data_IF_480746893819
#
_entry.id   IF_480746893819
#
_cell.length_a   1.000
_cell.length_b   1.000
_cell.length_c   1.000
_cell.angle_alpha   90.00
_cell.angle_beta   90.00
_cell.angle_gamma   90.00
#
_symmetry.space_group_name_H-M   'P 1'
#
loop_
_entity.id
_entity.type
_entity.pdbx_description
1 polymer ?
#
# COMPACT_ATOMS: atom_id res chain seq x y z
N UNK A 1 -37.40 56.04 -8.09
CA UNK A 1 -35.92 56.37 -6.81
C UNK A 1 -35.50 54.91 -6.94
N UNK A 2 -34.36 54.91 -7.50
CA UNK A 2 -33.19 53.59 -7.59
C UNK A 2 -33.62 52.48 -8.02
N UNK A 3 -33.27 52.24 -9.45
CA UNK A 3 -32.67 50.66 -9.35
C UNK A 3 -31.83 50.23 -8.43
N UNK A 4 -31.77 48.79 -8.14
CA UNK A 4 -30.25 47.81 -7.82
C UNK A 4 -31.00 46.70 -8.18
N UNK A 5 -30.28 45.79 -8.91
CA UNK A 5 -29.85 44.34 -9.20
C UNK A 5 -28.48 44.23 -8.52
N UNK A 6 -28.18 42.95 -7.72
CA UNK A 6 -27.23 42.25 -7.80
C UNK A 6 -28.02 41.02 -6.40
N UNK A 7 -27.13 39.47 -6.41
CA UNK A 7 -26.61 38.64 -7.35
C UNK A 7 -26.46 37.55 -6.26
N UNK A 8 -26.53 36.51 -6.99
CA UNK A 8 -26.33 35.28 -6.85
C UNK A 8 -24.70 35.09 -6.28
N UNK A 9 -24.86 34.05 -4.97
CA UNK A 9 -23.74 33.29 -5.61
C UNK A 9 -24.16 31.73 -4.16
N UNK A 10 -24.39 30.95 -5.19
CA UNK A 10 -24.50 29.73 -4.70
C UNK A 10 -23.19 29.43 -5.06
N UNK A 11 -22.45 29.02 -3.53
CA UNK A 11 -20.98 28.56 -3.07
C UNK A 11 -21.07 26.96 -3.23
N UNK A 12 -21.04 26.47 -4.15
CA UNK A 12 -20.94 25.11 -4.18
C UNK A 12 -19.56 24.68 -3.87
N UNK A 13 -19.98 23.96 -2.51
CA UNK A 13 -18.97 23.20 -1.96
C UNK A 13 -18.29 22.26 -2.70
N UNK A 14 -17.02 22.65 -3.54
CA UNK A 14 -15.89 21.57 -4.12
C UNK A 14 -15.69 20.42 -3.35
N UNK A 15 -16.09 19.56 -3.47
CA UNK A 15 -15.76 18.14 -3.40
C UNK A 15 -14.36 18.33 -3.49
N UNK A 16 -13.21 18.02 -2.57
CA UNK A 16 -11.42 17.66 -3.25
C UNK A 16 -11.98 16.24 -3.21
N UNK A 17 -11.52 15.79 -4.44
CA UNK A 17 -11.66 14.51 -4.51
C UNK A 17 -10.08 14.06 -4.62
N UNK A 18 -9.46 13.90 -3.38
CA UNK A 18 -8.13 13.14 -3.75
C UNK A 18 -7.86 11.96 -4.39
N UNK A 19 -7.89 12.59 -5.88
CA UNK A 19 -7.38 11.10 -7.11
C UNK A 19 -6.38 11.37 -6.59
N UNK A 20 -6.20 9.49 -6.41
CA UNK A 20 -4.91 8.80 -6.28
C UNK A 20 -3.96 8.95 -7.39
N UNK A 21 -2.86 9.80 -7.16
CA UNK A 21 -1.73 9.62 -7.96
C UNK A 21 -1.40 8.36 -8.68
N UNK A 22 -1.31 8.30 -9.74
CA UNK A 22 -1.11 7.16 -10.19
C UNK A 22 0.33 7.18 -10.50
N UNK A 23 1.12 6.18 -10.02
CA UNK A 23 2.46 6.06 -10.12
C UNK A 23 2.94 5.37 -11.15
N UNK A 24 3.30 6.50 -12.17
CA UNK A 24 3.77 6.31 -13.28
C UNK A 24 5.64 5.77 -13.02
N UNK A 25 6.01 4.65 -12.29
CA UNK A 25 7.43 4.42 -12.32
C UNK A 25 7.77 3.60 -14.22
N UNK A 26 8.19 3.73 -15.01
CA UNK A 26 8.31 3.15 -16.25
C UNK A 26 9.15 2.01 -16.06
N UNK A 27 8.44 0.71 -15.55
CA UNK A 27 9.07 -0.80 -15.89
C UNK A 27 7.85 -1.22 -17.01
N UNK A 28 8.06 -1.65 -18.13
CA UNK A 28 7.05 -2.25 -19.12
C UNK A 28 6.81 -3.73 -18.42
N UNK A 29 5.86 -3.93 -18.45
CA UNK A 29 5.61 -5.24 -17.54
C UNK A 29 4.87 -5.94 -19.02
N UNK A 30 4.72 -7.37 -19.10
CA UNK A 30 4.02 -7.66 -19.97
C UNK A 30 2.92 -8.42 -19.24
N UNK A 31 2.06 -9.27 -19.67
CA UNK A 31 1.05 -10.02 -18.98
C UNK A 31 1.60 -10.93 -18.33
N UNK A 32 2.31 -12.02 -18.54
CA UNK A 32 3.06 -12.79 -17.81
C UNK A 32 3.62 -12.58 -16.56
N UNK A 33 4.22 -11.37 -16.25
CA UNK A 33 4.86 -10.76 -15.41
C UNK A 33 3.87 -10.32 -14.40
N UNK A 34 2.52 -9.37 -15.29
CA UNK A 34 1.65 -9.05 -14.31
C UNK A 34 0.69 -9.97 -13.30
N UNK A 35 0.68 -11.30 -14.19
CA UNK A 35 -0.13 -12.50 -13.47
C UNK A 35 1.09 -12.76 -12.25
N UNK A 36 2.13 -13.28 -12.47
CA UNK A 36 3.18 -13.71 -11.39
C UNK A 36 3.12 -12.77 -10.35
N UNK A 37 3.92 -11.07 -10.35
CA UNK A 37 3.55 -10.47 -9.42
C UNK A 37 1.64 -10.22 -8.87
N UNK A 38 1.18 -10.31 -9.20
CA UNK A 38 -0.87 -10.81 -8.79
C UNK A 38 -0.38 -12.04 -8.01
N UNK A 39 0.18 -13.00 -8.69
CA UNK A 39 0.42 -14.66 -7.67
C UNK A 39 1.18 -13.92 -6.34
N UNK A 40 2.53 -13.29 -6.72
CA UNK A 40 3.17 -12.78 -5.59
C UNK A 40 2.74 -11.82 -4.38
N UNK A 41 2.01 -10.60 -4.58
CA UNK A 41 0.71 -10.28 -3.62
C UNK A 41 -0.18 -10.85 -3.41
N UNK A 42 -0.88 -11.82 -3.75
CA UNK A 42 -1.68 -12.51 -3.35
C UNK A 42 -1.46 -13.53 -2.09
N UNK A 43 0.05 -14.44 -1.98
CA UNK A 43 0.66 -15.10 -1.00
C UNK A 43 1.24 -13.84 0.17
N UNK A 44 1.43 -12.47 -0.36
CA UNK A 44 2.30 -11.65 0.73
C UNK A 44 0.89 -11.47 1.44
N UNK A 45 -0.07 -10.88 0.97
CA UNK A 45 -1.33 -10.60 1.79
C UNK A 45 -1.84 -12.08 2.16
N UNK A 46 -2.27 -13.10 2.09
CA UNK A 46 -2.49 -14.46 2.57
C UNK A 46 -1.34 -14.49 4.05
N UNK A 47 -0.08 -15.06 3.65
CA UNK A 47 0.72 -14.86 4.65
C UNK A 47 1.07 -13.85 6.23
N UNK A 48 0.09 -12.56 5.47
CA UNK A 48 0.03 -11.42 6.21
C UNK A 48 -1.44 -12.36 7.11
N UNK A 49 -2.05 -12.44 6.62
CA UNK A 49 -3.51 -12.81 7.34
C UNK A 49 -3.19 -13.96 8.22
N UNK A 50 -2.86 -14.76 7.72
CA UNK A 50 -2.67 -16.32 8.26
C UNK A 50 -1.69 -16.22 9.27
N UNK A 51 -0.26 -15.35 9.68
CA UNK A 51 0.34 -14.93 10.76
C UNK A 51 -0.55 -14.11 11.54
N UNK A 52 -1.00 -13.19 10.98
CA UNK A 52 -1.81 -12.10 11.88
C UNK A 52 -2.91 -13.60 12.87
N UNK A 53 -3.41 -14.22 12.76
CA UNK A 53 -4.26 -15.23 13.20
C UNK A 53 -3.82 -16.11 14.20
N UNK A 54 -2.39 -16.65 13.48
CA UNK A 54 -1.77 -17.74 14.59
C UNK A 54 -1.28 -17.10 15.33
N UNK A 55 -1.03 -15.64 15.56
CA UNK A 55 -0.14 -15.09 16.63
C UNK A 55 -1.62 -14.02 17.43
N UNK A 56 -3.37 -14.51 16.99
CA UNK A 56 -4.30 -13.96 18.03
C UNK A 56 -4.08 -12.62 17.96
N UNK A 57 -3.66 -12.16 16.78
CA UNK A 57 -3.59 -10.22 16.62
C UNK A 57 -5.30 -10.00 16.34
N UNK A 58 -5.88 -9.02 17.20
CA UNK A 58 -7.32 -8.98 17.26
C UNK A 58 -8.02 -8.17 15.94
N UNK A 59 -7.35 -7.12 15.69
CA UNK A 59 -7.64 -6.19 14.64
C UNK A 59 -6.39 -6.59 13.54
N UNK A 60 -6.98 -7.56 12.58
CA UNK A 60 -6.15 -7.45 11.04
C UNK A 60 -6.66 -6.49 10.45
N UNK A 61 -5.63 -5.23 10.54
CA UNK A 61 -6.02 -4.25 9.35
C UNK A 61 -4.87 -4.70 8.11
N UNK A 62 -5.37 -4.79 6.65
CA UNK A 62 -4.29 -4.31 5.49
C UNK A 62 -2.97 -3.75 5.79
N UNK A 63 -1.73 -4.37 4.85
CA UNK A 63 -0.82 -3.59 4.70
C UNK A 63 -1.59 -2.54 3.68
N UNK A 64 -0.48 -0.79 4.01
CA UNK A 64 -0.92 0.17 3.06
C UNK A 64 0.03 -0.15 1.62
N UNK A 65 1.07 -1.32 2.00
CA UNK A 65 1.70 -1.74 0.35
C UNK A 65 0.50 -2.94 -0.55
N UNK A 66 -0.60 -3.43 0.14
CA UNK A 66 -1.90 -3.97 -0.98
C UNK A 66 -2.34 -2.99 -2.18
N UNK A 67 -2.95 -2.07 -1.16
CA UNK A 67 -3.89 -0.98 -2.29
C UNK A 67 -2.58 -0.47 -3.02
N UNK A 68 -1.99 -0.50 -2.85
CA UNK A 68 -0.48 0.55 -3.65
C UNK A 68 -0.15 -0.73 -4.64
N UNK A 69 0.33 -1.83 -4.60
CA UNK A 69 0.70 -2.96 -4.76
C UNK A 69 -0.86 -3.42 -6.31
N UNK A 70 -1.57 -3.14 -5.85
CA UNK A 70 -2.83 -4.00 -6.98
C UNK A 70 -2.96 -2.30 -7.80
N UNK A 71 -3.03 -1.03 -7.37
CA UNK A 71 -2.98 -0.15 -8.12
C UNK A 71 -2.01 -0.42 -9.21
N UNK A 72 -0.96 -0.50 -8.86
CA UNK A 72 0.19 -0.36 -9.96
C UNK A 72 -0.02 -1.39 -10.63
N UNK A 73 -0.33 -2.06 -10.63
CA UNK A 73 -0.41 -3.52 -11.58
C UNK A 73 -1.32 -3.71 -12.28
N UNK A 74 -2.38 -2.85 -11.90
CA UNK A 74 -4.00 -2.50 -12.25
C UNK A 74 -3.76 -1.69 -13.37
N UNK A 75 -2.66 -0.15 -13.43
CA UNK A 75 -2.27 0.34 -14.35
C UNK A 75 -1.30 -0.16 -15.15
N UNK A 76 -0.41 -1.19 -14.90
CA UNK A 76 0.17 -1.59 -15.56
C UNK A 76 -1.19 -2.70 -16.92
N UNK A 77 -1.62 -3.23 -16.31
CA UNK A 77 -2.39 -4.00 -17.37
C UNK A 77 -3.39 -3.58 -18.29
N UNK A 78 -3.69 -2.10 -17.32
CA UNK A 78 -4.09 -0.54 -18.36
C UNK A 78 -3.60 -0.36 -19.57
N UNK A 79 -2.10 -0.16 -19.10
CA UNK A 79 -0.87 0.14 -20.30
C UNK A 79 -0.49 -0.14 -20.94
N UNK A 80 -1.00 -2.02 -21.45
CA UNK A 80 -1.02 -2.83 -22.09
C UNK A 80 -1.97 -3.24 -22.69
N UNK A 81 -2.44 -2.44 -22.43
CA UNK A 81 -4.64 -3.13 -23.10
C UNK A 81 -5.03 -4.36 -22.25
N UNK A 82 -4.21 -4.97 -21.34
CA UNK A 82 -4.41 -6.65 -20.51
C UNK A 82 -5.33 -6.25 -19.47
N UNK A 83 -6.51 -7.27 -19.37
CA UNK A 83 -7.08 -7.73 -18.56
C UNK A 83 -6.63 -8.95 -17.72
N UNK A 84 -6.48 -9.07 -16.80
CA UNK A 84 -6.20 -10.35 -15.73
C UNK A 84 -7.17 -10.63 -14.97
N UNK A 85 -7.71 -12.16 -15.19
CA UNK A 85 -8.79 -12.22 -14.12
C UNK A 85 -8.31 -12.26 -12.82
N UNK A 86 -7.15 -12.99 -12.43
CA UNK A 86 -6.96 -13.08 -11.04
C UNK A 86 -6.19 -11.59 -10.50
N UNK A 87 -5.87 -10.85 -11.12
CA UNK A 87 -5.83 -9.19 -10.86
C UNK A 87 -7.20 -9.08 -10.27
N UNK A 88 -8.34 -9.01 -11.34
CA UNK A 88 -9.61 -8.57 -10.67
C UNK A 88 -9.91 -9.06 -10.24
N UNK A 89 -9.85 -10.46 -8.94
CA UNK A 89 -11.12 -11.29 -8.56
C UNK A 89 -9.61 -10.87 -7.18
N UNK A 90 -8.41 -10.59 -6.86
CA UNK A 90 -7.14 -10.16 -6.16
C UNK A 90 -8.10 -9.74 -4.78
N UNK A 91 -9.42 -8.60 -4.91
CA UNK A 91 -9.97 -7.27 -4.06
C UNK A 91 -10.55 -8.70 -3.21
N UNK A 92 -11.51 -9.25 -4.36
CA UNK A 92 -12.42 -10.26 -3.37
C UNK A 92 -11.48 -11.78 -2.59
N UNK A 93 -10.57 -11.97 -3.11
CA UNK A 93 -10.15 -13.29 -2.35
C UNK A 93 -9.42 -12.82 -1.08
N UNK A 94 -8.79 -11.35 -0.90
CA UNK A 94 -8.13 -11.59 0.16
C UNK A 94 -9.39 -10.78 1.05
N UNK A 95 -10.35 -10.36 0.50
CA UNK A 95 -11.65 -10.08 1.24
C UNK A 95 -12.56 -11.55 1.97
N UNK A 96 -12.70 -12.75 1.00
CA UNK A 96 -13.24 -13.47 1.36
C UNK A 96 -11.94 -13.94 2.76
N UNK A 97 -10.96 -14.12 2.87
CA UNK A 97 -9.60 -14.22 3.32
C UNK A 97 -9.94 -14.27 4.96
N UNK A 98 -9.72 -12.75 4.62
CA UNK A 98 -10.46 -12.01 6.12
C UNK A 98 -11.54 -12.48 6.71
N UNK A 99 -12.56 -12.40 6.05
CA UNK A 99 -13.88 -12.98 6.81
C UNK A 99 -13.79 -14.10 7.38
N UNK A 100 -12.92 -15.45 6.48
CA UNK A 100 -13.20 -16.89 7.02
C UNK A 100 -12.33 -17.12 7.85
N UNK A 101 -11.23 -16.48 8.18
CA UNK A 101 -10.38 -16.37 9.24
C UNK A 101 -10.16 -15.59 10.18
N UNK A 102 -10.64 -14.22 10.59
CA UNK A 102 -10.83 -12.85 11.55
C UNK A 102 -12.05 -12.68 11.64
N UNK A 103 -13.29 -12.95 10.81
CA UNK A 103 -14.26 -12.44 10.31
C UNK A 103 -14.73 -10.89 10.26
N UNK A 104 -15.70 -10.39 10.18
CA UNK A 104 -16.19 -9.21 9.42
C UNK A 104 -15.22 -8.17 10.01
N UNK A 105 -13.87 -7.81 9.44
CA UNK A 105 -13.30 -6.50 9.77
C UNK A 105 -14.58 -5.24 10.12
N UNK A 106 -13.86 -4.65 11.08
CA UNK A 106 -14.20 -3.43 11.54
C UNK A 106 -13.89 -1.94 10.42
N UNK A 107 -15.66 -1.36 10.42
CA UNK A 107 -15.94 -0.65 9.27
C UNK A 107 -14.57 0.38 9.00
N UNK A 108 -14.35 0.61 7.94
CA UNK A 108 -13.39 1.74 7.50
C UNK A 108 -11.78 1.30 7.48
N UNK A 109 -11.59 -0.29 7.84
CA UNK A 109 -9.95 -0.56 8.13
C UNK A 109 -9.97 -1.66 6.87
N UNK A 110 -10.37 -1.67 5.84
CA UNK A 110 -10.06 -2.44 4.85
C UNK A 110 -10.30 -0.79 3.28
N UNK A 111 -9.48 -1.53 2.52
CA UNK A 111 -9.02 -0.36 1.29
C UNK A 111 -10.46 -1.27 0.36
N UNK A 112 -11.11 0.12 -0.26
CA UNK A 112 -12.62 -0.18 -0.72
C UNK A 112 -12.17 0.04 -2.39
N UNK A 113 -13.10 -0.43 -3.30
CA UNK A 113 -13.09 -0.31 -4.77
C UNK A 113 -13.65 0.76 -4.92
N UNK A 114 -13.17 1.58 -5.99
CA UNK A 114 -13.66 2.87 -6.51
C UNK A 114 -14.02 2.71 -7.67
N UNK A 115 -14.75 3.77 -8.31
CA UNK A 115 -15.68 3.59 -9.98
C UNK A 115 -14.39 3.24 -10.76
N UNK A 116 -13.59 3.58 -10.76
CA UNK A 116 -12.35 3.16 -11.26
C UNK A 116 -11.70 1.75 -11.42
N UNK A 117 -12.02 1.04 -10.68
CA UNK A 117 -12.08 -0.17 -10.17
C UNK A 117 -10.54 -0.56 -9.31
N UNK A 118 -9.66 0.63 -8.92
CA UNK A 118 -8.59 0.96 -7.99
C UNK A 118 -9.00 0.68 -6.64
N UNK A 119 -8.13 0.30 -5.42
CA UNK A 119 -8.22 0.47 -3.96
C UNK A 119 -7.67 1.76 -3.40
N UNK A 120 -8.45 1.78 -2.89
CA UNK A 120 -8.79 3.20 -1.51
C UNK A 120 -8.25 2.90 -0.37
N UNK A 121 -6.93 3.12 -0.18
CA UNK A 121 -6.92 2.38 1.33
C UNK A 121 -7.23 3.71 2.54
N UNK A 122 -8.04 3.36 3.91
CA UNK A 122 -9.14 4.04 4.49
C UNK A 122 -8.06 4.74 4.75
N UNK A 123 -6.67 4.74 5.68
CA UNK A 123 -5.57 4.96 5.86
C UNK A 123 -4.60 5.80 5.56
N UNK A 124 -4.82 5.83 3.75
CA UNK A 124 -4.12 7.17 3.27
C UNK A 124 -4.44 8.54 3.68
N UNK A 125 -3.69 9.30 4.33
CA UNK A 125 -3.61 10.63 4.70
C UNK A 125 -3.14 11.80 3.40
N UNK A 126 -2.86 11.47 2.86
CA UNK A 126 -2.20 12.09 1.65
C UNK A 126 -0.97 13.43 2.59
N UNK A 127 -0.82 13.35 4.00
CA UNK A 127 0.16 13.61 4.44
C UNK A 127 1.63 12.55 4.50
N UNK A 128 2.70 12.71 4.09
CA UNK A 128 4.41 12.04 3.82
C UNK A 128 4.42 11.25 5.44
N UNK A 129 4.43 12.61 6.03
CA UNK A 129 4.98 11.33 7.37
C UNK A 129 3.78 10.69 7.84
N UNK A 130 2.69 10.80 7.71
CA UNK A 130 1.96 9.97 8.20
C UNK A 130 1.49 8.77 7.42
N UNK A 131 1.80 8.76 5.99
CA UNK A 131 1.93 7.36 5.11
C UNK A 131 3.04 7.51 5.15
N UNK A 132 4.26 7.67 5.54
CA UNK A 132 6.00 6.86 5.52
C UNK A 132 5.50 6.25 7.02
N UNK A 133 4.99 6.82 8.30
CA UNK A 133 5.10 6.10 9.22
C UNK A 133 4.21 4.65 8.95
N UNK A 134 2.96 4.68 8.67
CA UNK A 134 2.25 3.68 8.14
C UNK A 134 2.91 2.52 7.70
N UNK A 135 3.64 2.88 6.29
CA UNK A 135 4.16 2.26 6.02
C UNK A 135 5.50 1.63 6.41
N UNK A 136 6.09 2.34 7.38
CA UNK A 136 7.23 1.65 8.67
C UNK A 136 6.54 0.49 9.67
N UNK A 137 5.32 1.05 9.82
CA UNK A 137 4.60 -0.03 10.48
C UNK A 137 4.52 -1.37 10.01
N UNK A 138 3.53 -1.14 9.54
CA UNK A 138 3.20 -2.41 8.14
C UNK A 138 3.96 -2.97 7.68
N UNK A 139 5.45 -2.76 7.45
CA UNK A 139 6.76 -3.52 7.00
C UNK A 139 7.38 -3.91 8.38
N UNK A 140 6.97 -3.64 9.21
CA UNK A 140 7.77 -4.41 10.80
C UNK A 140 6.77 -5.19 11.11
N UNK A 141 5.67 -4.85 11.20
CA UNK A 141 4.36 -6.05 11.14
C UNK A 141 4.62 -6.99 10.62
N UNK A 142 4.44 -7.30 9.38
CA UNK A 142 5.18 -8.14 8.30
C UNK A 142 6.69 -8.94 8.61
N UNK A 143 7.37 -8.51 8.76
CA UNK A 143 8.55 -9.13 9.08
C UNK A 143 8.45 -9.94 10.49
N UNK A 144 8.16 -9.34 11.85
CA UNK A 144 8.45 -9.46 13.11
C UNK A 144 7.20 -10.81 13.12
N UNK A 145 6.33 -10.66 12.75
CA UNK A 145 4.98 -11.63 12.33
C UNK A 145 5.32 -12.96 11.90
N UNK A 146 5.95 -12.80 10.64
CA UNK A 146 6.81 -14.01 9.70
C UNK A 146 8.21 -14.23 10.70
N UNK A 147 8.71 -13.77 11.28
CA UNK A 147 9.73 -14.34 11.88
C UNK A 147 9.23 -14.74 13.20
N UNK A 148 8.25 -14.72 13.64
CA UNK A 148 7.42 -15.35 15.42
C UNK A 148 7.41 -16.71 14.77
N UNK A 149 6.59 -16.71 13.56
CA UNK A 149 5.91 -18.41 13.40
C UNK A 149 6.70 -19.19 12.39
N UNK A 150 7.73 -18.99 11.39
CA UNK A 150 8.59 -19.06 10.66
C UNK A 150 10.39 -19.06 11.47
N UNK A 151 10.38 -17.87 12.63
CA UNK A 151 12.00 -18.56 12.74
C UNK A 151 13.30 -17.64 11.81
N UNK A 152 12.38 -17.26 10.50
CA UNK A 152 13.52 -16.65 9.49
C UNK A 152 12.96 -15.39 8.93
N UNK A 153 13.96 -14.76 8.54
CA UNK A 153 13.27 -13.29 7.83
C UNK A 153 12.75 -14.01 6.79
N UNK A 154 11.46 -13.04 6.18
CA UNK A 154 10.61 -13.05 5.03
C UNK A 154 12.04 -12.48 3.89
N UNK A 155 11.21 -12.32 3.01
CA UNK A 155 11.66 -11.50 1.65
C UNK A 155 10.55 -10.45 1.77
N UNK A 156 11.37 -9.12 1.67
CA UNK A 156 10.71 -8.12 2.08
C UNK A 156 9.02 -7.97 0.59
N UNK A 157 8.38 -7.34 1.20
CA UNK A 157 7.42 -7.70 0.40
C UNK A 157 7.18 -6.95 -0.97
N UNK A 158 6.81 -7.42 -1.93
CA UNK A 158 6.99 -6.78 -3.54
C UNK A 158 6.34 -5.72 -3.45
N UNK A 159 5.01 -5.10 -2.71
CA UNK A 159 3.99 -4.15 -2.28
C UNK A 159 5.07 -2.73 -1.77
N UNK A 160 6.09 -3.33 -0.67
CA UNK A 160 6.96 -2.70 0.16
C UNK A 160 8.09 -1.63 -1.10
N UNK A 161 8.18 -2.61 -2.03
CA UNK A 161 9.20 -1.68 -2.90
C UNK A 161 8.50 -0.47 -3.77
N UNK A 162 7.12 -1.53 -4.59
CA UNK A 162 6.13 -0.22 -4.77
C UNK A 162 5.75 1.05 -4.23
N UNK A 163 5.27 0.94 -2.91
CA UNK A 163 5.14 1.91 -2.47
C UNK A 163 6.60 2.85 -1.97
N UNK A 164 7.37 2.54 -1.85
CA UNK A 164 8.65 3.56 -2.04
C UNK A 164 8.91 3.68 -3.06
N UNK A 165 8.95 2.89 -4.38
CA UNK A 165 9.11 3.71 -5.78
C UNK A 165 8.17 4.91 -6.15
N UNK A 166 7.25 4.65 -5.53
CA UNK A 166 5.98 5.54 -5.93
C UNK A 166 5.73 7.03 -5.16
N UNK A 167 6.13 6.95 -3.68
CA UNK A 167 6.71 8.17 -2.62
C UNK A 167 7.73 9.12 -3.42
N UNK A 168 8.76 8.20 -3.68
CA UNK A 168 9.90 8.60 -4.34
C UNK A 168 9.68 9.91 -5.35
N UNK A 169 9.06 9.40 -6.54
CA UNK A 169 8.60 9.85 -7.68
C UNK A 169 7.12 10.94 -7.36
N UNK A 170 6.76 10.69 -6.07
CA UNK A 170 5.33 11.34 -5.87
C UNK A 170 6.71 13.15 -5.76
N UNK A 171 7.43 12.72 -4.28
CA UNK A 171 8.51 13.72 -4.35
C UNK A 171 9.69 14.25 -4.47
N UNK A 172 10.15 13.39 -5.91
CA UNK A 172 10.92 14.06 -6.60
C UNK A 172 11.47 15.39 -6.69
N UNK A 173 10.23 16.32 -6.57
CA UNK A 173 10.23 17.71 -7.18
C UNK A 173 10.62 18.81 -5.60
N UNK A 174 10.49 17.93 -4.94
CA UNK A 174 10.63 19.19 -2.98
C UNK A 174 11.93 17.93 -2.45
N UNK A 175 12.65 18.73 -2.62
CA UNK A 175 13.85 18.32 -1.93
C UNK A 175 13.96 17.57 -0.21
N UNK A 176 12.52 18.36 0.23
CA UNK A 176 12.99 18.15 1.85
C UNK A 176 12.08 16.62 2.23
N UNK A 177 10.53 16.88 1.16
CA UNK A 177 9.81 15.22 1.34
C UNK A 177 10.76 14.19 0.47
N UNK A 178 11.79 14.56 -0.43
CA UNK A 178 12.40 13.49 -0.94
C UNK A 178 13.47 13.09 -0.57
N UNK A 179 13.96 13.79 0.36
CA UNK A 179 15.07 13.44 1.31
C UNK A 179 14.54 12.50 2.47
N UNK A 180 12.93 13.11 3.42
CA UNK A 180 12.13 11.57 4.05
C UNK A 180 12.04 11.14 3.57
N UNK A 181 11.55 10.46 2.08
CA UNK A 181 11.15 9.84 1.90
C UNK A 181 12.73 8.53 1.62
N UNK A 182 13.61 8.78 1.06
CA UNK A 182 15.14 8.11 1.15
C UNK A 182 15.46 7.85 2.39
N UNK A 183 15.08 8.12 3.55
CA UNK A 183 15.62 7.90 4.99
C UNK A 183 14.40 6.71 5.64
N UNK A 184 13.15 6.36 4.69
CA UNK A 184 12.69 4.98 5.27
C UNK A 184 12.87 3.91 4.84
N UNK A 185 13.54 3.33 3.86
CA UNK A 185 14.31 1.92 3.95
C UNK A 185 15.28 1.76 5.49
N UNK A 186 16.30 3.16 5.49
CA UNK A 186 17.33 2.64 6.63
C UNK A 186 16.55 3.24 7.85
N UNK A 187 15.19 3.66 8.11
CA UNK A 187 14.43 3.82 9.31
C UNK A 187 13.93 2.38 9.80
N UNK A 188 13.47 1.75 8.42
CA UNK A 188 12.80 0.57 8.56
C UNK A 188 13.98 -0.89 9.06
N UNK A 189 15.01 -0.58 9.03
CA UNK A 189 15.95 -1.37 8.83
C UNK A 189 16.55 -0.85 10.45
N UNK A 190 16.94 0.02 11.19
CA UNK A 190 16.89 -0.01 12.13
C UNK A 190 16.07 0.25 13.26
N UNK A 191 14.71 -0.12 13.16
CA UNK A 191 13.47 -0.40 13.44
C UNK A 191 13.64 -1.95 13.59
N UNK A 192 13.82 -2.81 12.59
CA UNK A 192 14.04 -4.03 12.77
C UNK A 192 14.98 -4.94 13.42
N UNK A 193 15.86 -4.03 13.15
CA UNK A 193 17.43 -4.32 14.18
C UNK A 193 16.75 -4.34 15.82
N UNK A 194 16.25 -3.33 16.01
CA UNK A 194 15.43 -3.27 17.25
C UNK A 194 14.58 -3.79 17.60
N UNK A 195 13.52 -4.44 16.98
CA UNK A 195 12.54 -5.31 18.15
C UNK A 195 13.43 -6.42 17.42
N UNK A 196 13.76 -7.20 16.25
CA UNK A 196 14.58 -8.48 16.44
C UNK A 196 15.51 -8.88 17.04
N UNK A 197 16.21 -7.46 17.69
CA UNK A 197 17.56 -7.57 18.86
C UNK A 197 18.86 -8.53 18.04
N UNK A 198 18.72 -7.49 16.89
CA UNK A 198 20.40 -7.57 15.93
C UNK A 198 20.36 -9.18 15.04
N UNK A 199 19.46 -9.67 14.88
CA UNK A 199 19.17 -11.31 14.19
C UNK A 199 19.18 -10.46 12.77
N UNK A 200 18.66 -9.13 12.08
CA UNK A 200 18.39 -8.40 11.35
C UNK A 200 20.05 -8.12 10.12
N UNK A 201 20.20 -8.84 9.13
CA UNK A 201 21.15 -8.41 8.51
C UNK A 201 21.35 -6.69 8.25
N UNK A 202 22.82 -6.20 8.06
CA UNK A 202 23.09 -4.98 8.36
C UNK A 202 22.07 -4.20 6.53
N UNK A 203 21.96 -5.07 5.60
CA UNK A 203 21.86 -4.38 4.39
C UNK A 203 20.27 -5.56 3.99
N UNK A 204 19.58 -5.42 5.32
CA UNK A 204 18.43 -6.61 4.73
C UNK A 204 17.42 -5.95 3.69
N UNK A 205 17.13 -4.72 4.35
CA UNK A 205 16.07 -3.48 3.67
C UNK A 205 17.36 -2.68 2.81
N UNK A 206 17.11 -2.71 1.68
CA UNK A 206 17.79 -1.86 0.26
C UNK A 206 17.34 -0.66 -0.01
N UNK A 207 17.94 0.11 -0.21
CA UNK A 207 17.95 1.68 -0.54
C UNK A 207 17.71 1.19 -2.42
N UNK A 208 16.57 1.83 -2.61
CA UNK A 208 16.65 1.57 -4.18
C UNK A 208 17.12 2.97 -4.77
N UNK A 209 18.28 2.89 -5.00
CA UNK A 209 19.41 3.92 -5.58
C UNK A 209 19.18 3.74 -7.23
#
# INVERSE_FOLDING_TARGET
MSSTSTSTSSSSSSSSSAATALIHVHFPMSAAEIRMCTQDLLQEITDFIEHKVELEVADVKLPVFYATAFNFLKSKANEIGHRDPVLEFLPHAVEMLLFTEVGPPPAGTLPVRSDQGLLVDPTATGNLVADSHNLIVDVLDYCENHYRINRALPKLPFGYQLTISGLQTKYCNDPESYRVVHEIPKEIQKCLNFSLEGVVPNNYVQDND
#
